data_IF_742728559662
#
_entry.id   IF_742728559662
#
_cell.length_a   1.000
_cell.length_b   1.000
_cell.length_c   1.000
_cell.angle_alpha   90.00
_cell.angle_beta   90.00
_cell.angle_gamma   90.00
#
_symmetry.space_group_name_H-M   'P 1'
#
loop_
_entity.id
_entity.type
_entity.pdbx_description
1 polymer ?
#
# COMPACT_ATOMS: atom_id res chain seq x y z
N UNK A 1 -12.48 6.90 -16.31
CA UNK A 1 -11.63 7.83 -15.74
C UNK A 1 -9.95 7.49 -16.30
N UNK A 2 -9.67 8.67 -16.74
CA UNK A 2 -8.11 8.44 -17.47
C UNK A 2 -7.22 8.72 -15.97
N UNK A 3 -6.09 7.77 -16.02
CA UNK A 3 -5.01 8.13 -15.18
C UNK A 3 -4.40 9.31 -15.08
N UNK A 4 -4.89 10.21 -15.95
CA UNK A 4 -3.98 11.40 -16.19
C UNK A 4 -4.53 12.52 -14.96
N UNK A 5 -5.48 12.27 -14.21
CA UNK A 5 -5.83 13.02 -13.04
C UNK A 5 -5.09 13.29 -11.67
N UNK A 6 -4.15 11.92 -11.39
CA UNK A 6 -3.14 11.90 -10.26
C UNK A 6 -1.91 13.20 -10.58
N UNK A 7 -2.03 13.38 -9.37
CA UNK A 7 -0.74 14.30 -9.56
C UNK A 7 0.54 13.33 -9.49
N UNK A 8 1.76 13.84 -9.66
CA UNK A 8 2.71 13.23 -10.38
C UNK A 8 3.29 12.39 -9.13
N UNK A 9 3.18 13.14 -7.94
CA UNK A 9 4.07 13.11 -6.65
C UNK A 9 3.37 11.86 -5.66
N UNK A 10 1.91 11.47 -6.45
CA UNK A 10 0.58 10.93 -5.65
C UNK A 10 0.75 9.29 -6.93
N UNK A 11 1.47 10.05 -7.64
CA UNK A 11 1.27 8.22 -8.85
C UNK A 11 2.63 8.17 -8.41
N UNK A 12 3.99 8.48 -8.34
CA UNK A 12 5.04 7.94 -7.79
C UNK A 12 4.75 7.18 -6.47
N UNK A 13 4.22 7.90 -5.46
CA UNK A 13 4.04 7.02 -4.42
C UNK A 13 3.24 6.05 -4.04
N UNK A 14 2.23 5.88 -5.31
CA UNK A 14 1.37 4.37 -5.43
C UNK A 14 2.10 3.53 -6.15
N UNK A 15 3.16 3.78 -7.00
CA UNK A 15 4.02 2.83 -7.87
C UNK A 15 5.17 2.44 -7.03
N UNK A 16 5.42 3.31 -6.05
CA UNK A 16 6.43 3.10 -4.83
C UNK A 16 6.27 1.51 -3.70
N UNK A 17 4.96 2.34 -3.33
CA UNK A 17 4.12 1.38 -2.26
C UNK A 17 3.86 0.08 -2.65
N UNK A 18 3.01 -0.18 -4.40
CA UNK A 18 2.79 -1.41 -5.01
C UNK A 18 4.15 -1.86 -4.92
N UNK A 19 5.18 -1.71 -6.12
CA UNK A 19 6.40 -2.50 -5.73
C UNK A 19 7.16 -3.29 -4.79
N UNK A 20 6.51 -2.35 -3.23
CA UNK A 20 7.35 -2.75 -2.42
C UNK A 20 6.47 -4.04 -1.60
N UNK A 21 5.05 -4.04 -1.76
CA UNK A 21 3.86 -4.81 -1.59
C UNK A 21 4.47 -6.35 -2.45
N UNK A 22 4.07 -6.00 -3.46
CA UNK A 22 4.51 -6.73 -4.84
C UNK A 22 6.10 -7.96 -4.00
N UNK A 23 6.79 -6.53 -3.84
CA UNK A 23 8.78 -7.41 -3.47
C UNK A 23 8.32 -8.32 -2.28
N UNK A 24 7.51 -7.75 -1.24
CA UNK A 24 7.20 -8.42 0.26
C UNK A 24 6.61 -9.33 0.08
N UNK A 25 5.06 -9.73 -0.87
CA UNK A 25 4.92 -11.08 -1.26
C UNK A 25 5.79 -12.17 -2.30
N UNK A 26 6.43 -11.57 -3.29
CA UNK A 26 7.42 -12.19 -3.48
C UNK A 26 8.39 -12.89 -2.89
N UNK A 27 9.08 -12.08 -1.98
CA UNK A 27 9.65 -12.65 -1.07
C UNK A 27 9.07 -13.69 -0.29
N UNK A 28 7.95 -13.67 0.36
CA UNK A 28 7.53 -14.11 1.40
C UNK A 28 7.00 -15.90 0.39
N UNK A 29 6.69 -15.55 -0.23
CA UNK A 29 6.38 -16.72 -1.29
C UNK A 29 7.70 -17.81 -1.60
N UNK A 30 8.85 -16.87 -1.88
CA UNK A 30 10.20 -17.81 -2.16
C UNK A 30 10.47 -18.61 -0.58
N UNK A 31 10.38 -17.66 0.05
CA UNK A 31 10.64 -18.06 2.07
C UNK A 31 9.69 -19.12 2.10
N UNK A 32 8.44 -19.48 2.05
CA UNK A 32 7.49 -20.42 1.87
C UNK A 32 8.04 -21.27 1.13
N UNK A 33 8.18 -21.84 -0.05
CA UNK A 33 8.55 -22.38 -0.95
C UNK A 33 10.00 -23.03 -0.57
N UNK A 34 10.93 -22.56 0.30
CA UNK A 34 11.66 -23.23 0.62
C UNK A 34 11.49 -24.14 2.27
N UNK A 35 10.82 -23.86 2.97
CA UNK A 35 10.45 -24.38 4.05
C UNK A 35 9.83 -25.43 3.77
N UNK A 36 9.78 -26.89 4.43
CA UNK A 36 8.76 -28.03 4.92
C UNK A 36 7.50 -27.79 4.74
N UNK A 37 6.95 -28.98 4.43
CA UNK A 37 5.02 -28.62 4.10
C UNK A 37 4.59 -28.52 5.62
N UNK A 38 5.39 -28.94 7.15
CA UNK A 38 4.93 -29.48 7.86
C UNK A 38 5.24 -28.34 8.96
N UNK A 39 5.69 -27.35 8.80
CA UNK A 39 5.72 -25.83 9.74
C UNK A 39 4.70 -25.03 8.95
N UNK A 40 4.68 -23.86 10.00
CA UNK A 40 3.73 -23.31 10.52
C UNK A 40 3.91 -22.53 9.33
N UNK A 41 2.95 -21.52 8.58
CA UNK A 41 3.09 -20.83 7.30
C UNK A 41 4.10 -19.23 7.74
N UNK A 42 4.85 -19.13 7.05
CA UNK A 42 6.04 -17.80 7.10
C UNK A 42 4.61 -16.58 6.69
N UNK A 43 3.54 -16.87 6.40
CA UNK A 43 2.47 -15.57 6.05
C UNK A 43 1.17 -15.95 6.61
N UNK A 44 0.91 -14.88 7.50
CA UNK A 44 -1.12 -15.11 7.77
C UNK A 44 -1.32 -14.57 6.90
N UNK A 45 -3.08 -14.79 7.04
CA UNK A 45 -4.15 -13.93 6.43
C UNK A 45 -4.13 -12.68 6.59
N UNK A 46 -4.32 -12.68 7.76
CA UNK A 46 -4.04 -11.38 8.31
C UNK A 46 -2.99 -10.17 7.88
N UNK A 47 -1.67 -10.86 8.01
CA UNK A 47 -0.87 -9.99 7.43
C UNK A 47 -0.92 -9.93 5.55
N UNK A 48 -1.50 -10.42 5.16
CA UNK A 48 -2.02 -10.25 3.72
C UNK A 48 -2.83 -9.11 3.62
N UNK A 49 -4.19 -9.27 4.45
CA UNK A 49 -4.98 -8.42 4.62
C UNK A 49 -4.64 -6.90 4.88
N UNK A 50 -3.81 -6.83 6.21
CA UNK A 50 -2.99 -5.58 6.77
C UNK A 50 -2.67 -4.96 5.47
N UNK A 51 -1.39 -5.57 4.63
CA UNK A 51 -0.96 -5.27 3.68
C UNK A 51 -2.00 -4.32 2.63
N UNK A 52 -2.99 -5.76 2.32
CA UNK A 52 -4.01 -5.06 1.35
C UNK A 52 -4.91 -3.28 1.50
N UNK A 53 -4.80 -3.63 3.43
CA UNK A 53 -5.44 -2.31 3.63
C UNK A 53 -4.80 -0.90 3.37
N UNK A 54 -3.59 -1.25 3.31
CA UNK A 54 -2.44 -0.15 3.71
C UNK A 54 -2.31 0.36 1.67
N UNK A 55 -2.31 -0.95 0.85
CA UNK A 55 -2.45 -0.24 -0.05
C UNK A 55 -3.61 0.18 -0.60
N UNK A 56 -4.77 -0.18 -0.44
CA UNK A 56 -6.13 0.12 -0.71
C UNK A 56 -6.35 1.90 -0.04
N UNK A 57 -5.45 2.13 1.13
CA UNK A 57 -5.68 3.64 1.56
C UNK A 57 -4.72 4.62 0.53
N UNK A 58 -3.98 4.09 0.04
CA UNK A 58 -2.89 4.89 -0.84
C UNK A 58 -3.37 4.80 -2.21
N UNK A 59 -4.09 3.99 -2.92
CA UNK A 59 -4.27 3.92 -4.29
C UNK A 59 -5.83 4.41 -4.36
N UNK A 60 -6.19 4.66 -3.21
CA UNK A 60 -7.96 4.75 -3.24
C UNK A 60 -8.05 6.32 -3.64
N UNK A 61 -8.65 6.78 -4.78
CA UNK A 61 -8.54 8.41 -5.18
C UNK A 61 -9.80 9.11 -4.86
N UNK A 62 -10.01 9.32 -3.63
CA UNK A 62 -11.08 9.87 -3.15
C UNK A 62 -10.76 9.65 -1.52
N UNK A 63 -9.84 8.95 -0.84
CA UNK A 63 -9.26 9.36 0.09
C UNK A 63 -8.87 11.17 0.09
N UNK A 64 -9.32 11.78 -0.77
CA UNK A 64 -8.12 13.25 -0.13
C UNK A 64 -7.94 13.49 1.29
N UNK A 65 -6.38 13.70 1.12
CA UNK A 65 -5.68 14.91 2.17
C UNK A 65 -6.73 16.23 2.19
N UNK A 66 -7.99 16.00 2.95
CA UNK A 66 -8.17 17.67 3.54
C UNK A 66 -7.22 17.77 4.74
N UNK A 67 -6.05 18.11 3.66
CA UNK A 67 -4.96 19.29 4.21
C UNK A 67 -5.99 20.58 4.94
N UNK A 68 -6.72 20.15 5.71
CA UNK A 68 -7.25 21.82 6.49
C UNK A 68 -6.06 22.96 6.50
N UNK A 69 -6.36 24.00 6.10
CA UNK A 69 -6.06 25.22 6.16
C UNK A 69 -6.37 25.98 7.04
N UNK A 70 -5.65 25.43 8.46
CA UNK A 70 -6.13 26.03 9.57
C UNK A 70 -4.92 27.10 9.82
N UNK A 71 -5.26 28.44 9.05
CA UNK A 71 -4.87 29.73 9.48
C UNK A 71 -5.85 30.49 9.27
N UNK A 72 -6.73 30.86 9.99
CA UNK A 72 -7.72 32.02 10.60
C UNK A 72 -6.58 33.20 10.97
N UNK A 73 -6.06 33.70 10.13
CA UNK A 73 -5.58 35.14 10.68
C UNK A 73 -6.49 36.65 10.14
N UNK A 74 -7.19 36.89 11.03
CA UNK A 74 -8.07 37.87 11.40
C UNK A 74 -7.14 39.33 11.84
N UNK A 75 -7.00 40.11 11.24
CA UNK A 75 -6.83 41.50 11.47
C UNK A 75 -7.59 42.55 10.62
#
# INVERSE_FOLDING_TARGET
>A
MSADSLKPEDRELIISECNKAEQWLREKIQEQKSLPKNIDPVVWSREIKSKTEDLNLICRPGSGRKASPQNSEGN
#
